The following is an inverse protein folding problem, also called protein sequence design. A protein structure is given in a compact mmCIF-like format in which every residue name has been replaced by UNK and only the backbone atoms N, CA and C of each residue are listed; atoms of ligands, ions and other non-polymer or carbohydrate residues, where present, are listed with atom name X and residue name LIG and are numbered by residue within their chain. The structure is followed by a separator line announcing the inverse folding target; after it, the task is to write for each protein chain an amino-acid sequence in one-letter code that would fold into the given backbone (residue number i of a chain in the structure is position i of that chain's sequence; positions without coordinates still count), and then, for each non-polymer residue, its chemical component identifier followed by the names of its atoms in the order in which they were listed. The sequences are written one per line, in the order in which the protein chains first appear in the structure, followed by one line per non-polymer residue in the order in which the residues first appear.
data_IF_985628540452
#
_entry.id   IF_985628540452
#
_cell.length_a   1.000
_cell.length_b   1.000
_cell.length_c   1.000
_cell.angle_alpha   90.00
_cell.angle_beta   90.00
_cell.angle_gamma   90.00
#
_symmetry.space_group_name_H-M   'P 1'
#
loop_
_entity.id
_entity.type
_entity.pdbx_description
1 polymer ?
#
# COMPACT_ATOMS: atom_id res chain seq x y z
N UNK A 1 12.25 -67.98 -12.21
CA UNK A 1 11.67 -66.37 -12.64
C UNK A 1 12.13 -65.54 -13.09
N UNK A 2 11.62 -65.92 -14.59
CA UNK A 2 12.02 -64.86 -15.43
C UNK A 2 11.63 -63.29 -15.24
N UNK A 3 12.65 -62.21 -15.32
CA UNK A 3 12.10 -60.76 -14.87
C UNK A 3 11.31 -60.30 -15.89
N UNK A 4 10.61 -59.61 -16.09
CA UNK A 4 9.82 -59.29 -17.48
C UNK A 4 11.06 -58.23 -17.82
N UNK A 5 11.55 -58.25 -19.01
CA UNK A 5 12.52 -57.34 -20.19
C UNK A 5 11.83 -55.83 -20.16
N UNK A 6 12.10 -54.92 -19.55
CA UNK A 6 11.68 -53.54 -19.64
C UNK A 6 11.40 -53.34 -21.25
N UNK A 7 10.07 -53.00 -22.05
CA UNK A 7 10.14 -52.67 -23.09
C UNK A 7 10.82 -51.84 -23.31
N UNK A 8 11.52 -51.32 -24.14
CA UNK A 8 12.20 -50.18 -25.14
C UNK A 8 10.82 -49.89 -25.82
N UNK A 9 10.55 -48.31 -25.43
CA UNK A 9 9.32 -47.68 -25.82
C UNK A 9 10.41 -47.79 -27.52
N UNK A 10 9.90 -48.11 -28.31
CA UNK A 10 10.21 -47.46 -29.88
C UNK A 10 9.33 -46.29 -30.37
N UNK A 11 10.63 -45.29 -31.13
CA UNK A 11 9.71 -44.32 -31.34
C UNK A 11 8.45 -44.16 -32.28
N UNK A 12 8.13 -45.17 -33.11
CA UNK A 12 7.12 -45.53 -33.95
C UNK A 12 5.24 -45.45 -32.91
N UNK A 13 5.82 -45.79 -31.45
CA UNK A 13 4.85 -46.28 -30.78
C UNK A 13 4.65 -44.81 -29.87
N UNK A 14 5.45 -44.30 -29.76
CA UNK A 14 5.18 -42.77 -29.08
C UNK A 14 4.73 -41.77 -30.18
N UNK A 15 4.63 -42.14 -31.93
CA UNK A 15 4.13 -41.30 -32.76
C UNK A 15 2.88 -41.63 -32.97
N UNK A 16 2.60 -42.73 -32.40
CA UNK A 16 1.04 -43.21 -32.63
C UNK A 16 0.47 -42.78 -31.57
N UNK A 17 1.32 -43.20 -30.19
CA UNK A 17 0.12 -42.23 -28.97
C UNK A 17 0.25 -40.80 -28.98
N UNK A 18 0.78 -40.11 -29.37
CA UNK A 18 1.07 -39.05 -29.85
C UNK A 18 -0.03 -38.17 -30.04
N UNK A 19 -0.79 -39.33 -31.96
CA UNK A 19 -1.94 -38.75 -32.57
C UNK A 19 -2.73 -39.30 -32.06
N UNK A 20 -3.06 -40.23 -31.14
CA UNK A 20 -4.05 -41.06 -30.20
C UNK A 20 -4.50 -39.63 -29.14
N UNK A 21 -3.49 -39.25 -28.77
CA UNK A 21 -3.97 -38.18 -27.38
C UNK A 21 -2.97 -36.45 -27.76
N UNK A 22 -3.62 -35.75 -28.76
CA UNK A 22 -2.98 -34.56 -28.72
C UNK A 22 -2.90 -33.46 -27.58
N UNK A 23 -3.54 -34.01 -26.45
CA UNK A 23 -3.33 -32.94 -25.24
C UNK A 23 -2.13 -33.37 -24.40
N UNK A 24 -1.67 -34.35 -25.07
CA UNK A 24 -0.28 -35.00 -24.05
C UNK A 24 0.74 -33.49 -24.72
N UNK A 25 0.69 -33.87 -26.13
CA UNK A 25 1.29 -33.07 -26.88
C UNK A 25 1.45 -31.20 -26.24
N UNK A 26 0.02 -30.51 -26.10
CA UNK A 26 -0.19 -29.40 -25.93
C UNK A 26 0.73 -29.47 -24.38
N UNK A 27 -0.16 -30.41 -23.44
CA UNK A 27 0.89 -30.27 -21.92
C UNK A 27 2.05 -30.11 -21.77
N UNK A 28 3.05 -31.04 -23.00
CA UNK A 28 4.28 -30.86 -23.02
C UNK A 28 5.21 -29.65 -23.40
N UNK A 29 4.54 -29.57 -25.09
CA UNK A 29 4.87 -27.87 -26.04
C UNK A 29 4.90 -26.95 -25.11
N UNK A 30 3.49 -26.59 -24.47
CA UNK A 30 3.07 -25.11 -24.09
C UNK A 30 4.33 -24.40 -23.07
N UNK A 31 4.86 -25.36 -22.05
CA UNK A 31 5.70 -25.32 -20.84
C UNK A 31 7.18 -25.30 -21.75
N UNK A 32 7.64 -25.66 -22.23
CA UNK A 32 8.66 -25.79 -22.94
C UNK A 32 8.70 -24.07 -24.31
N UNK A 33 7.71 -24.28 -24.45
CA UNK A 33 7.36 -22.66 -25.82
C UNK A 33 7.27 -21.49 -24.31
N UNK A 34 6.88 -21.55 -23.49
CA UNK A 34 6.73 -20.42 -22.44
C UNK A 34 8.18 -20.13 -21.73
N UNK A 35 8.55 -21.33 -21.52
CA UNK A 35 10.23 -20.91 -21.21
C UNK A 35 11.38 -20.38 -22.13
N UNK A 36 10.71 -20.94 -23.29
CA UNK A 36 11.94 -20.37 -24.56
C UNK A 36 11.76 -18.56 -24.87
N UNK A 37 9.64 -18.39 -25.17
CA UNK A 37 9.32 -16.98 -24.89
C UNK A 37 10.23 -16.22 -23.96
N UNK A 38 9.82 -16.72 -22.90
CA UNK A 38 10.34 -15.99 -21.63
C UNK A 38 12.00 -15.64 -21.73
N UNK A 39 12.91 -16.55 -21.88
CA UNK A 39 13.96 -16.40 -22.22
C UNK A 39 14.28 -15.27 -23.47
N UNK A 40 13.79 -15.39 -24.47
CA UNK A 40 14.00 -14.41 -25.56
C UNK A 40 13.18 -12.86 -24.66
N UNK A 41 12.27 -12.85 -23.99
CA UNK A 41 11.94 -11.16 -23.81
C UNK A 41 13.17 -10.86 -22.45
N UNK A 42 13.59 -11.89 -21.64
CA UNK A 42 14.46 -11.67 -21.14
C UNK A 42 15.97 -10.98 -21.57
N UNK A 43 16.32 -11.53 -22.60
CA UNK A 43 17.34 -11.19 -23.63
C UNK A 43 17.45 -9.52 -24.12
N UNK A 44 16.13 -9.68 -24.71
CA UNK A 44 15.44 -8.17 -25.18
C UNK A 44 15.82 -6.84 -24.11
N UNK A 45 14.84 -7.44 -23.41
CA UNK A 45 14.84 -5.97 -22.11
C UNK A 45 16.24 -6.27 -21.45
N UNK A 46 17.30 -6.71 -21.08
CA UNK A 46 18.56 -6.03 -20.68
C UNK A 46 19.18 -4.96 -21.69
N UNK A 47 19.20 -4.58 -22.78
CA UNK A 47 19.75 -3.89 -23.55
C UNK A 47 19.34 -2.10 -23.07
N UNK A 48 18.38 -2.37 -22.06
CA UNK A 48 17.88 -1.00 -21.67
C UNK A 48 18.44 -0.70 -20.47
N UNK A 49 19.62 -1.46 -19.57
CA UNK A 49 19.78 -1.26 -18.08
C UNK A 49 21.10 -0.46 -18.44
N UNK A 50 20.96 0.72 -18.28
CA UNK A 50 22.14 1.70 -18.22
C UNK A 50 22.70 1.30 -16.91
N UNK A 51 24.18 1.00 -16.58
CA UNK A 51 24.81 0.51 -15.80
C UNK A 51 25.10 2.20 -15.47
N UNK A 52 25.16 2.22 -14.07
CA UNK A 52 25.35 3.89 -13.56
C UNK A 52 27.25 3.60 -13.74
N UNK A 53 27.59 4.93 -14.59
CA UNK A 53 28.66 4.83 -14.92
C UNK A 53 29.37 4.81 -13.45
N UNK A 54 30.89 4.23 -13.65
CA UNK A 54 31.96 4.66 -12.32
C UNK A 54 32.09 5.61 -12.08
N UNK A 55 31.54 5.73 -10.76
CA UNK A 55 31.30 7.09 -9.70
C UNK A 55 32.51 7.88 -9.92
N UNK A 56 32.57 9.08 -10.11
CA UNK A 56 33.62 10.04 -10.77
C UNK A 56 34.31 10.58 -9.01
N UNK A 57 35.40 10.76 -9.29
CA UNK A 57 36.29 10.93 -8.07
C UNK A 57 35.61 12.10 -7.04
N UNK A 58 34.94 13.10 -7.85
CA UNK A 58 33.73 13.82 -7.08
C UNK A 58 33.24 13.09 -6.10
N UNK A 59 32.30 12.40 -7.11
CA UNK A 59 31.13 11.48 -6.52
C UNK A 59 31.69 10.71 -5.37
N UNK A 60 32.70 9.88 -4.90
CA UNK A 60 33.22 9.21 -4.26
C UNK A 60 33.56 9.97 -3.07
N UNK A 61 33.42 11.33 -3.35
CA UNK A 61 33.94 12.09 -1.97
C UNK A 61 32.99 13.12 -1.17
N UNK A 62 31.92 13.07 -1.99
CA UNK A 62 30.41 13.29 -1.43
C UNK A 62 29.92 12.51 -0.44
N UNK A 63 30.39 13.14 0.97
CA UNK A 63 30.11 12.31 1.64
C UNK A 63 28.23 11.57 1.31
N UNK A 64 27.42 11.09 1.65
CA UNK A 64 26.30 10.36 1.71
C UNK A 64 25.38 11.49 2.74
N UNK A 65 25.12 12.39 2.61
CA UNK A 65 24.23 13.37 3.44
C UNK A 65 23.13 12.08 3.37
N UNK A 66 22.76 10.97 4.42
CA UNK A 66 22.09 10.90 4.66
C UNK A 66 20.67 11.85 4.78
N UNK A 67 19.58 11.91 4.45
CA UNK A 67 18.09 12.63 4.67
C UNK A 67 18.04 12.51 6.24
N UNK A 68 17.73 13.20 6.76
CA UNK A 68 17.47 13.48 8.24
C UNK A 68 15.87 12.63 7.95
N UNK A 69 15.75 11.40 7.89
CA UNK A 69 14.33 11.00 7.88
C UNK A 69 14.19 10.95 9.70
N UNK A 70 13.04 11.07 10.01
CA UNK A 70 12.52 10.41 11.40
C UNK A 70 13.08 9.27 11.97
N UNK A 71 13.31 8.16 10.93
CA UNK A 71 13.92 6.75 11.50
C UNK A 71 15.35 7.19 12.06
N UNK A 72 16.04 8.06 11.53
CA UNK A 72 17.83 8.23 12.09
C UNK A 72 17.51 8.92 13.09
N UNK A 73 16.87 9.59 13.73
CA UNK A 73 16.31 10.36 14.73
C UNK A 73 15.83 9.55 15.70
N UNK A 74 14.83 8.35 15.70
CA UNK A 74 14.16 7.71 16.12
C UNK A 74 14.85 6.75 16.95
N UNK A 75 15.99 5.78 15.96
CA UNK A 75 17.39 4.99 15.81
C UNK A 75 17.60 5.12 17.70
N UNK A 76 17.91 6.63 17.69
CA UNK A 76 18.92 6.68 18.82
C UNK A 76 18.39 6.48 20.00
N UNK A 77 16.74 6.52 20.07
CA UNK A 77 16.13 6.12 21.35
C UNK A 77 15.93 4.75 21.55
N UNK A 78 15.96 3.89 20.48
CA UNK A 78 15.88 2.55 20.15
C UNK A 78 17.56 2.04 21.02
N UNK A 79 18.60 2.29 20.61
CA UNK A 79 19.73 2.07 20.95
C UNK A 79 19.82 2.66 22.69
N UNK A 80 19.03 3.65 23.37
CA UNK A 80 19.09 4.26 24.30
C UNK A 80 17.93 2.95 25.65
N UNK A 81 17.48 2.54 24.35
CA UNK A 81 16.10 1.66 25.04
C UNK A 81 14.91 2.21 25.69
N UNK A 82 14.94 3.47 25.70
CA UNK A 82 13.89 4.11 26.00
C UNK A 82 12.67 4.42 25.63
N UNK A 83 11.76 3.66 26.47
CA UNK A 83 10.41 2.80 25.78
C UNK A 83 9.66 4.45 26.24
N UNK A 84 9.87 5.16 27.22
CA UNK A 84 9.26 6.36 27.68
C UNK A 84 9.56 7.15 26.33
N UNK A 85 10.10 7.44 25.69
CA UNK A 85 10.29 8.53 24.56
C UNK A 85 9.17 8.11 23.47
N UNK A 86 8.71 6.76 23.16
CA UNK A 86 7.34 6.40 22.40
C UNK A 86 6.39 6.41 23.22
N UNK A 87 6.36 5.78 24.48
CA UNK A 87 5.15 5.90 24.83
C UNK A 87 4.04 7.28 25.36
N UNK A 88 5.45 8.61 25.71
CA UNK A 88 4.73 9.90 25.58
C UNK A 88 4.39 10.49 23.99
N UNK A 89 4.99 9.87 23.20
CA UNK A 89 4.52 10.38 22.06
C UNK A 89 3.22 9.54 21.07
N UNK A 90 2.61 8.81 21.90
CA UNK A 90 1.94 8.17 21.79
C UNK A 90 0.19 8.51 22.33
N UNK A 91 0.65 9.06 24.02
CA UNK A 91 0.12 9.40 24.95
C UNK A 91 -0.80 10.80 24.40
N UNK A 92 0.44 11.31 24.27
CA UNK A 92 0.46 12.63 23.38
C UNK A 92 -0.85 12.77 22.03
N UNK A 93 -0.67 11.87 20.96
CA UNK A 93 -1.44 11.61 19.87
C UNK A 93 -2.91 10.75 20.25
N UNK A 94 -3.03 9.86 21.31
CA UNK A 94 -4.21 9.67 21.82
C UNK A 94 -4.79 11.24 22.53
N UNK A 95 -4.43 12.00 23.24
CA UNK A 95 -5.19 13.00 23.77
C UNK A 95 -5.28 13.83 22.79
N UNK A 96 -4.76 14.32 21.67
CA UNK A 96 -5.39 15.16 20.17
C UNK A 96 -6.30 14.13 19.77
N UNK A 97 -6.24 12.87 19.35
CA UNK A 97 -7.51 12.49 19.22
C UNK A 97 -8.56 12.27 19.91
N UNK A 98 -8.48 12.56 21.25
CA UNK A 98 -9.71 12.92 22.32
C UNK A 98 -10.22 14.31 21.74
N UNK A 99 -9.28 15.05 21.75
CA UNK A 99 -10.08 16.68 21.67
C UNK A 99 -10.35 16.62 20.47
N UNK A 100 -10.19 16.50 19.34
CA UNK A 100 -10.78 16.29 17.95
C UNK A 100 -12.15 15.57 18.29
N UNK A 101 -12.47 14.28 18.64
CA UNK A 101 -13.64 13.79 18.64
C UNK A 101 -14.53 14.17 19.82
N UNK A 102 -13.69 15.50 21.08
CA UNK A 102 -14.66 16.02 21.48
C UNK A 102 -15.57 17.19 20.63
N UNK A 103 -14.49 17.95 19.90
CA UNK A 103 -14.90 19.32 19.00
C UNK A 103 -15.66 18.12 18.07
N UNK A 104 -15.84 16.91 17.64
CA UNK A 104 -17.13 16.65 16.38
C UNK A 104 -18.23 16.20 17.21
N UNK A 105 -18.25 15.58 18.44
CA UNK A 105 -19.52 15.69 19.59
C UNK A 105 -20.41 17.27 19.62
N UNK A 106 -19.48 18.07 20.16
CA UNK A 106 -19.86 19.69 20.06
C UNK A 106 -20.64 20.29 18.76
N UNK A 107 -19.82 19.83 17.74
CA UNK A 107 -20.17 20.04 16.58
C UNK A 107 -21.76 19.10 15.97
N UNK A 108 -21.81 17.93 15.81
CA UNK A 108 -22.70 17.35 15.85
C UNK A 108 -23.76 17.78 16.74
N UNK A 109 -23.93 17.87 17.92
CA UNK A 109 -25.48 18.74 18.99
C UNK A 109 -25.77 20.10 18.67
N UNK A 110 -24.58 20.90 17.53
CA UNK A 110 -24.90 22.53 17.06
C UNK A 110 -25.53 21.86 15.98
N UNK A 111 -25.36 21.02 15.09
CA UNK A 111 -25.73 20.56 13.69
C UNK A 111 -27.65 20.55 14.40
N UNK A 112 -27.31 19.43 14.65
CA UNK A 112 -28.62 19.15 14.75
C UNK A 112 -30.01 20.14 15.52
N UNK A 113 -29.47 20.80 17.02
CA UNK A 113 -30.11 22.07 17.14
C UNK A 113 -30.44 23.20 15.68
N UNK A 114 -29.51 23.22 14.92
CA UNK A 114 -29.70 24.27 13.69
C UNK A 114 -30.93 23.54 12.70
N UNK A 115 -30.72 22.19 12.67
CA UNK A 115 -31.59 21.14 11.99
C UNK A 115 -33.54 21.43 12.39
N UNK A 116 -33.04 21.46 13.27
CA UNK A 116 -34.64 21.74 14.41
C UNK A 116 -35.25 23.56 13.94
N UNK A 117 -33.76 24.01 14.04
CA UNK A 117 -34.26 25.44 13.51
C UNK A 117 -34.68 25.87 12.46
N UNK A 118 -33.88 25.09 11.23
CA UNK A 118 -34.36 25.62 9.94
C UNK A 118 -35.48 25.41 9.69
N UNK A 119 -36.27 24.58 10.69
CA UNK A 119 -38.23 24.37 10.25
C UNK A 119 -38.74 25.17 10.80
N UNK A 120 -38.15 26.39 11.49
CA UNK A 120 -38.91 27.30 11.88
C UNK A 120 -39.91 28.09 11.13
N UNK A 121 -40.91 28.26 12.05
CA UNK A 121 -42.41 28.94 10.73
C UNK A 121 -42.02 30.47 10.35
N UNK A 122 -40.61 30.76 11.29
CA UNK A 122 -40.03 32.20 10.59
C UNK A 122 -39.25 31.87 9.58
N UNK A 123 -39.34 32.17 8.51
CA UNK A 123 -38.58 32.19 7.13
C UNK A 123 -37.13 33.22 7.47
N UNK A 124 -37.07 34.00 7.88
CA UNK A 124 -35.63 34.96 8.22
C UNK A 124 -35.00 33.96 9.87
N UNK A 125 -35.66 33.16 10.26
CA UNK A 125 -35.09 32.30 10.83
C UNK A 125 -34.59 30.89 10.26
N UNK A 126 -35.16 30.71 9.39
CA UNK A 126 -35.07 29.08 8.79
C UNK A 126 -33.67 29.20 8.05
N UNK A 127 -34.07 30.43 7.20
CA UNK A 127 -32.81 30.61 6.37
C UNK A 127 -31.56 30.44 7.38
N UNK A 128 -31.42 31.34 8.11
CA UNK A 128 -29.85 32.01 9.05
C UNK A 128 -29.52 30.57 9.77
N UNK A 129 -30.76 29.77 10.27
CA UNK A 129 -30.49 28.13 10.74
C UNK A 129 -29.61 27.32 9.19
N UNK A 130 -30.29 27.80 8.35
CA UNK A 130 -29.40 26.40 7.21
C UNK A 130 -28.22 26.98 6.57
N UNK A 131 -28.12 28.19 6.78
CA UNK A 131 -26.64 29.12 6.06
C UNK A 131 -25.54 28.14 7.68
N UNK A 132 -25.74 28.33 8.46
CA UNK A 132 -25.27 28.48 9.91
C UNK A 132 -24.64 26.62 9.95
N UNK A 133 -25.81 25.83 9.50
CA UNK A 133 -26.29 24.35 9.38
C UNK A 133 -25.01 24.17 8.49
N UNK A 134 -24.95 24.49 7.43
CA UNK A 134 -23.73 24.46 6.13
C UNK A 134 -22.58 24.48 6.74
N UNK A 135 -22.54 25.74 7.38
CA UNK A 135 -21.34 25.71 7.64
C UNK A 135 -20.57 24.77 8.96
N UNK A 136 -21.29 24.45 9.80
CA UNK A 136 -21.01 23.68 10.91
C UNK A 136 -20.68 22.38 10.17
N UNK A 137 -21.50 21.71 8.91
CA UNK A 137 -21.43 20.84 8.38
C UNK A 137 -19.93 20.52 7.50
N UNK A 138 -19.92 21.88 7.03
CA UNK A 138 -18.24 21.71 6.61
C UNK A 138 -17.32 21.41 7.53
N UNK A 139 -17.50 21.92 8.76
CA UNK A 139 -16.75 21.90 9.83
C UNK A 139 -16.20 20.26 10.17
N UNK A 140 -17.82 19.77 10.23
CA UNK A 140 -17.84 18.14 10.59
C UNK A 140 -17.33 17.37 9.24
N UNK A 141 -17.08 18.11 8.31
CA UNK A 141 -16.41 17.33 6.89
C UNK A 141 -15.10 17.20 6.98
N UNK A 142 -14.67 18.63 7.10
CA UNK A 142 -13.26 18.97 7.83
C UNK A 142 -12.94 17.71 8.93
N UNK A 143 -13.01 17.72 9.97
CA UNK A 143 -12.82 16.56 10.89
C UNK A 143 -12.71 15.32 10.39
N UNK A 144 -13.86 14.98 9.71
CA UNK A 144 -13.84 13.56 9.43
C UNK A 144 -12.93 13.19 8.39
N UNK A 145 -12.43 13.94 7.11
CA UNK A 145 -10.88 14.15 6.27
C UNK A 145 -9.59 14.00 7.22
N UNK A 146 -9.64 14.80 8.26
CA UNK A 146 -8.26 14.96 8.98
C UNK A 146 -8.53 13.38 9.46
N UNK A 147 -9.29 12.69 10.38
CA UNK A 147 -9.13 11.47 11.01
C UNK A 147 -9.04 10.59 9.51
N UNK A 148 -9.60 10.58 8.43
CA UNK A 148 -9.01 9.96 7.33
C UNK A 148 -7.50 10.01 7.14
N UNK A 149 -7.40 11.40 7.15
CA UNK A 149 -5.75 11.10 6.56
C UNK A 149 -4.79 10.96 7.72
N UNK A 150 -5.29 10.65 9.14
CA UNK A 150 -4.31 10.25 10.37
C UNK A 150 -4.41 8.85 10.30
N UNK A 151 -5.92 7.81 9.85
CA UNK A 151 -6.26 6.26 9.63
C UNK A 151 -4.86 6.22 8.99
N UNK A 152 -4.72 6.47 7.09
CA UNK A 152 -4.04 6.43 5.91
C UNK A 152 -2.38 6.64 5.94
N UNK A 153 -2.54 7.40 7.24
CA UNK A 153 -0.65 7.61 7.59
C UNK A 153 -0.38 6.73 8.77
N UNK A 154 -1.38 6.21 9.02
CA UNK A 154 -0.70 5.18 10.47
C UNK A 154 -0.55 3.47 9.51
N UNK A 155 -1.34 3.56 8.26
CA UNK A 155 -1.31 2.04 7.46
C UNK A 155 -0.34 2.57 6.33
N UNK A 156 0.41 3.45 6.47
CA UNK A 156 1.46 3.43 5.46
C UNK A 156 2.53 3.20 6.06
N UNK A 157 2.86 3.23 7.25
CA UNK A 157 4.03 2.53 7.98
C UNK A 157 4.07 0.68 8.07
N UNK A 158 2.59 0.37 7.34
CA UNK A 158 2.64 -1.10 7.28
C UNK A 158 2.79 -1.99 6.31
N UNK A 159 2.85 -0.86 4.77
CA UNK A 159 2.74 -1.62 2.93
C UNK A 159 3.79 -1.38 2.54
N UNK A 160 4.62 -0.48 3.16
CA UNK A 160 6.46 0.03 2.63
C UNK A 160 7.30 -1.47 2.18
N UNK A 161 6.90 -2.55 2.92
CA UNK A 161 7.50 -4.04 2.97
C UNK A 161 7.27 -4.58 1.54
N UNK A 162 6.55 -4.30 0.18
CA UNK A 162 6.56 -5.08 -0.59
C UNK A 162 6.88 -4.36 -1.84
N UNK A 163 7.54 -3.46 -1.92
CA UNK A 163 8.27 -2.86 -3.37
C UNK A 163 9.54 -2.12 -3.38
N UNK A 164 10.79 -3.57 -2.92
CA UNK A 164 12.17 -3.35 -3.13
C UNK A 164 12.63 -4.57 -3.83
#
# INVERSE_FOLDING_TARGET
MSIPTSAALSPSLILSELEANPYVLLAFAIPIIVIIAGSIAMTIGKSKARYDAIPTLAQSKEQFKVPASSFNREMKYVEDEDINHFFNAIQTDMGKIQDVMKKYERLLKLYKKLDLKSKSISERRAEKAKEKKELVFKDIVEIYRYIEKLKTKGFAYGDKGKQA
#
